data_IF_294645304454
#
_entry.id   IF_294645304454
#
_cell.length_a   1.000
_cell.length_b   1.000
_cell.length_c   1.000
_cell.angle_alpha   90.00
_cell.angle_beta   90.00
_cell.angle_gamma   90.00
#
_symmetry.space_group_name_H-M   'P 1'
#
loop_
_entity.id
_entity.type
_entity.pdbx_description
1 polymer ?
#
# COMPACT_ATOMS: atom_id res chain seq x y z
N UNK A 1 18.68 -19.01 21.69
CA UNK A 1 16.82 -18.25 21.78
C UNK A 1 17.73 -16.72 21.48
N UNK A 2 18.35 -16.12 21.97
CA UNK A 2 19.23 -14.75 21.77
C UNK A 2 19.40 -14.11 20.40
N UNK A 3 20.60 -15.42 19.47
CA UNK A 3 20.64 -14.93 18.27
C UNK A 3 20.02 -14.87 16.97
N UNK A 4 18.93 -15.62 17.16
CA UNK A 4 17.79 -16.33 16.25
C UNK A 4 17.13 -14.80 16.73
N UNK A 5 16.52 -14.25 17.78
CA UNK A 5 15.90 -13.00 17.87
C UNK A 5 17.14 -11.73 17.51
N UNK A 6 17.87 -11.64 17.36
CA UNK A 6 18.65 -10.54 16.85
C UNK A 6 18.66 -10.65 15.36
N UNK A 7 19.30 -11.45 14.66
CA UNK A 7 18.91 -12.33 13.44
C UNK A 7 17.52 -11.72 12.69
N UNK A 8 16.43 -11.89 13.23
CA UNK A 8 15.28 -11.88 13.14
C UNK A 8 15.17 -9.64 13.06
N UNK A 9 15.42 -9.23 14.02
CA UNK A 9 15.51 -7.66 14.02
C UNK A 9 16.19 -7.05 13.53
N UNK A 10 17.31 -7.68 12.76
CA UNK A 10 18.71 -7.22 12.25
C UNK A 10 18.04 -7.13 10.80
N UNK A 11 17.31 -7.94 10.12
CA UNK A 11 16.70 -8.38 9.39
C UNK A 11 15.23 -8.59 8.79
N UNK A 12 14.66 -7.72 9.45
CA UNK A 12 12.69 -7.69 9.57
C UNK A 12 12.24 -8.03 7.96
N UNK A 13 13.00 -7.15 6.79
CA UNK A 13 12.89 -7.12 5.64
C UNK A 13 13.45 -8.63 4.88
N UNK A 14 14.35 -9.14 5.25
CA UNK A 14 14.57 -10.53 4.79
C UNK A 14 13.62 -12.02 5.29
N UNK A 15 12.94 -11.53 6.91
CA UNK A 15 11.78 -12.47 7.22
C UNK A 15 10.73 -12.47 7.02
N UNK A 16 10.53 -11.10 5.82
CA UNK A 16 8.86 -10.70 5.17
C UNK A 16 9.08 -11.81 4.10
N UNK A 17 10.11 -11.37 3.45
CA UNK A 17 10.47 -12.05 2.09
C UNK A 17 10.25 -13.62 2.28
N UNK A 18 10.80 -14.46 2.98
CA UNK A 18 10.55 -15.66 3.54
C UNK A 18 9.50 -16.26 4.02
N UNK A 19 8.66 -15.49 4.51
CA UNK A 19 7.08 -15.45 4.81
C UNK A 19 6.59 -15.40 3.26
N UNK A 20 6.49 -14.47 2.46
CA UNK A 20 5.82 -14.81 1.53
C UNK A 20 6.09 -15.91 0.58
N UNK A 21 7.88 -16.00 0.20
CA UNK A 21 7.97 -17.91 -0.33
C UNK A 21 7.54 -18.34 0.07
N UNK A 22 7.52 -18.60 1.24
CA UNK A 22 6.32 -19.60 2.32
C UNK A 22 5.00 -19.96 2.04
N UNK A 23 3.95 -18.70 1.84
CA UNK A 23 3.16 -18.76 1.42
C UNK A 23 3.37 -18.75 -0.31
N UNK A 24 3.45 -18.32 -0.80
CA UNK A 24 3.50 -18.69 -2.31
C UNK A 24 3.76 -20.10 -2.82
N UNK A 25 4.95 -20.98 -1.97
CA UNK A 25 5.30 -22.39 -1.70
C UNK A 25 4.00 -23.29 -1.50
N UNK A 26 3.18 -22.74 -0.41
CA UNK A 26 2.27 -23.44 0.54
C UNK A 26 0.83 -23.61 -0.49
N UNK A 27 0.72 -22.32 -1.12
CA UNK A 27 -0.57 -22.33 -2.10
C UNK A 27 -0.22 -23.30 -3.23
N UNK A 28 1.08 -22.85 -3.90
CA UNK A 28 1.20 -23.63 -5.10
C UNK A 28 0.95 -24.74 -5.03
N UNK A 29 1.41 -25.66 -3.95
CA UNK A 29 1.61 -26.54 -3.07
C UNK A 29 -0.18 -27.02 -3.25
N UNK A 30 -0.68 -26.58 -2.61
CA UNK A 30 -2.50 -26.80 -2.15
C UNK A 30 -2.64 -26.62 -3.68
N UNK A 31 -2.92 -26.25 -4.43
CA UNK A 31 -3.37 -25.45 -5.88
C UNK A 31 -2.84 -26.43 -6.89
N UNK A 32 -1.94 -27.83 -6.65
CA UNK A 32 -0.88 -27.88 -8.01
C UNK A 32 -0.76 -27.29 -9.08
N UNK A 33 0.19 -26.07 -8.36
CA UNK A 33 0.33 -25.13 -9.54
C UNK A 33 -0.11 -24.02 -9.94
N UNK A 34 -1.57 -24.03 -9.41
CA UNK A 34 -2.25 -23.01 -9.84
C UNK A 34 -2.12 -21.80 -9.52
N UNK A 35 -1.42 -21.67 -8.42
CA UNK A 35 -1.13 -20.63 -7.39
C UNK A 35 -0.33 -19.73 -8.18
N UNK A 36 1.21 -20.18 -8.94
CA UNK A 36 2.24 -19.29 -9.52
C UNK A 36 2.25 -19.11 -11.10
N UNK A 37 0.54 -19.50 -11.32
CA UNK A 37 -0.04 -19.47 -12.62
C UNK A 37 0.47 -17.96 -13.04
N UNK A 38 0.82 -17.53 -14.33
CA UNK A 38 1.14 -16.20 -14.94
C UNK A 38 -0.27 -15.42 -14.74
N UNK A 39 -0.95 -16.30 -14.85
CA UNK A 39 -2.55 -15.70 -15.06
C UNK A 39 -3.18 -14.77 -13.59
N UNK A 40 -2.53 -16.37 -12.29
CA UNK A 40 -2.93 -15.78 -11.42
C UNK A 40 -2.50 -14.42 -10.90
N UNK A 41 -0.87 -14.76 -11.05
CA UNK A 41 -0.31 -13.98 -10.15
C UNK A 41 -0.63 -12.23 -10.87
N UNK A 42 -1.06 -12.22 -12.11
CA UNK A 42 -1.32 -10.79 -12.75
C UNK A 42 -2.54 -10.60 -11.97
N UNK A 43 -3.58 -11.89 -11.32
CA UNK A 43 -4.38 -10.97 -10.96
C UNK A 43 -4.52 -10.72 -9.31
N UNK A 44 -3.45 -11.37 -8.39
CA UNK A 44 -2.71 -11.12 -7.63
C UNK A 44 -2.36 -9.45 -7.11
N UNK A 45 -1.49 -9.43 -8.11
CA UNK A 45 -0.64 -8.03 -8.24
C UNK A 45 -1.85 -7.19 -8.42
N UNK A 46 -2.57 -7.25 -9.16
CA UNK A 46 -4.16 -6.76 -9.08
C UNK A 46 -5.04 -6.18 -8.23
N UNK A 47 -5.06 -7.43 -7.29
CA UNK A 47 -5.77 -7.17 -5.82
C UNK A 47 -4.42 -6.14 -4.84
N UNK A 48 -3.52 -6.91 -5.06
CA UNK A 48 -2.36 -5.75 -4.06
C UNK A 48 -2.10 -4.54 -4.44
N UNK A 49 -2.51 -3.90 -5.69
CA UNK A 49 -2.58 -2.42 -5.91
C UNK A 49 -3.08 -1.78 -5.29
N UNK A 50 -4.53 -2.37 -5.04
CA UNK A 50 -6.02 -1.34 -3.94
C UNK A 50 -5.02 -1.56 -2.92
N UNK A 51 -5.01 -2.71 -2.04
CA UNK A 51 -4.56 -2.70 -0.72
C UNK A 51 -2.93 -1.89 -0.56
N UNK A 52 -2.04 -2.17 -1.45
CA UNK A 52 -1.04 -1.51 -1.37
C UNK A 52 -1.48 0.01 -1.57
N UNK A 53 -1.75 0.81 -2.47
CA UNK A 53 -2.26 1.74 -2.49
C UNK A 53 -2.50 2.76 -1.19
N UNK A 54 -3.89 1.83 -0.24
CA UNK A 54 -3.88 2.30 0.80
C UNK A 54 -2.99 2.33 1.85
N UNK A 55 -2.05 1.33 1.76
CA UNK A 55 -1.02 0.92 2.69
C UNK A 55 0.02 2.19 2.71
N UNK A 56 0.35 2.65 1.29
CA UNK A 56 1.28 3.56 0.87
C UNK A 56 0.68 5.07 1.77
N UNK A 57 -0.65 5.37 2.31
CA UNK A 57 -0.89 6.29 2.66
C UNK A 57 -1.05 5.93 4.38
N UNK A 58 -1.42 4.96 4.64
CA UNK A 58 -1.54 4.31 6.09
C UNK A 58 -0.58 4.57 6.34
N UNK A 59 0.60 3.95 5.92
CA UNK A 59 2.09 3.99 6.38
C UNK A 59 2.31 5.40 6.99
N UNK A 60 2.06 6.61 6.43
CA UNK A 60 2.19 8.05 6.92
C UNK A 60 1.34 7.98 7.74
N UNK A 61 0.11 7.96 8.32
CA UNK A 61 -0.68 8.21 9.33
C UNK A 61 -0.08 7.31 10.46
N UNK A 62 0.04 6.33 10.08
CA UNK A 62 0.57 5.08 11.47
C UNK A 62 2.27 5.80 12.06
N UNK A 63 2.91 6.33 11.16
CA UNK A 63 4.21 7.00 11.21
C UNK A 63 4.28 7.80 11.91
N UNK A 64 3.34 8.88 11.85
CA UNK A 64 2.56 9.99 12.62
C UNK A 64 2.10 9.95 13.94
N UNK A 65 1.64 8.40 14.11
CA UNK A 65 1.15 7.97 15.76
C UNK A 65 -0.39 8.15 15.82
N UNK A 66 -1.05 8.30 14.48
CA UNK A 66 -2.53 8.31 14.55
C UNK A 66 -2.99 6.95 13.74
N UNK A 67 -4.16 6.39 13.67
CA UNK A 67 -4.86 5.03 12.94
C UNK A 67 -6.20 6.21 12.47
N UNK A 68 -6.55 5.81 11.12
CA UNK A 68 -7.85 6.02 10.17
C UNK A 68 -8.21 4.62 10.33
N UNK A 69 -9.14 4.74 10.60
CA UNK A 69 -10.50 3.62 10.63
C UNK A 69 -11.57 3.97 9.10
N UNK A 70 -11.49 4.58 8.50
CA UNK A 70 -12.33 5.07 7.97
C UNK A 70 -12.24 5.02 6.23
N UNK A 71 -10.83 4.57 5.95
CA UNK A 71 -10.33 4.67 4.98
C UNK A 71 -10.89 3.38 3.77
N UNK A 72 -10.88 2.22 4.32
CA UNK A 72 -12.00 1.51 3.61
C UNK A 72 -13.35 1.68 3.71
N UNK A 73 -14.21 2.53 4.06
CA UNK A 73 -16.07 2.92 3.77
C UNK A 73 -15.59 3.83 3.15
N UNK A 74 -14.31 5.10 3.28
CA UNK A 74 -13.71 5.75 2.51
C UNK A 74 -13.33 5.66 0.88
N UNK A 75 -13.06 4.86 0.85
CA UNK A 75 -12.28 3.90 -0.43
C UNK A 75 -13.70 3.31 -1.27
N UNK A 76 -15.11 2.87 -0.81
CA UNK A 76 -16.15 2.58 -1.30
C UNK A 76 -16.90 3.42 -1.45
N UNK A 77 -16.55 4.61 -0.59
CA UNK A 77 -17.34 6.17 -1.27
C UNK A 77 -17.00 6.88 -2.51
N UNK A 78 -15.78 6.98 -2.26
CA UNK A 78 -14.88 7.32 -3.86
C UNK A 78 -15.17 6.49 -5.07
N UNK A 79 -14.94 5.36 -4.62
CA UNK A 79 -15.02 4.34 -5.37
C UNK A 79 -16.90 4.42 -6.18
N UNK A 80 -18.06 4.41 -5.43
CA UNK A 80 -19.31 4.15 -5.96
C UNK A 80 -19.45 5.81 -6.30
N UNK A 81 -18.99 7.02 -5.92
CA UNK A 81 -18.80 8.18 -6.56
C UNK A 81 -18.58 7.96 -8.09
N UNK A 82 -17.08 7.57 -7.89
CA UNK A 82 -16.75 7.06 -9.46
C UNK A 82 -17.95 6.56 -10.32
N UNK A 83 -17.98 5.37 -10.27
CA UNK A 83 -19.17 4.81 -10.55
C UNK A 83 -20.36 5.74 -11.31
N UNK A 84 -21.05 6.62 -10.44
CA UNK A 84 -22.30 7.77 -10.58
C UNK A 84 -22.14 8.52 -11.03
N UNK A 85 -20.30 9.41 -11.50
CA UNK A 85 -20.02 10.07 -12.33
C UNK A 85 -20.16 9.77 -13.81
N UNK A 86 -19.41 8.27 -14.02
CA UNK A 86 -19.11 7.93 -15.26
C UNK A 86 -20.78 7.37 -15.60
N UNK A 87 -21.15 6.41 -14.81
CA UNK A 87 -22.11 5.72 -15.40
C UNK A 87 -23.69 6.81 -15.82
N UNK A 88 -24.09 7.61 -14.96
CA UNK A 88 -25.24 8.56 -14.14
C UNK A 88 -25.04 9.59 -15.62
N UNK A 89 -23.73 10.13 -15.14
CA UNK A 89 -23.34 11.54 -15.47
C UNK A 89 -22.50 11.38 -16.66
N UNK A 90 -22.13 10.44 -17.40
CA UNK A 90 -21.19 10.50 -18.21
C UNK A 90 -20.10 11.26 -18.28
N UNK A 91 -19.39 11.34 -16.93
CA UNK A 91 -18.44 12.34 -16.84
C UNK A 91 -16.64 11.74 -17.52
N UNK A 92 -16.24 12.20 -18.25
CA UNK A 92 -14.98 12.14 -19.14
C UNK A 92 -13.87 11.29 -18.08
N UNK A 93 -13.07 10.21 -18.17
CA UNK A 93 -12.33 9.64 -17.28
C UNK A 93 -11.63 10.58 -16.60
N UNK A 94 -10.52 11.61 -17.13
CA UNK A 94 -9.46 12.61 -16.35
C UNK A 94 -10.18 13.83 -15.04
N UNK A 95 -11.93 14.03 -15.87
CA UNK A 95 -12.23 15.03 -14.95
C UNK A 95 -12.71 14.12 -13.92
N UNK A 96 -13.36 12.41 -14.30
CA UNK A 96 -14.03 11.65 -13.27
C UNK A 96 -12.87 11.62 -12.45
N UNK A 97 -11.60 11.15 -12.60
CA UNK A 97 -9.91 11.25 -11.62
C UNK A 97 -9.95 12.10 -10.98
N UNK A 98 -10.43 13.30 -11.53
CA UNK A 98 -9.88 14.96 -10.96
C UNK A 98 -10.79 15.24 -9.80
N UNK A 99 -12.43 14.97 -10.26
CA UNK A 99 -13.17 15.30 -9.07
C UNK A 99 -13.29 14.21 -7.91
N UNK A 100 -13.49 12.84 -7.91
CA UNK A 100 -12.90 11.69 -7.15
C UNK A 100 -11.37 12.43 -6.27
N UNK A 101 -10.51 12.62 -7.09
CA UNK A 101 -9.53 12.59 -6.08
C UNK A 101 -9.70 14.29 -5.15
N UNK A 102 -10.04 15.36 -5.64
CA UNK A 102 -10.54 16.14 -5.16
C UNK A 102 -11.15 16.07 -3.88
N UNK A 103 -12.68 15.28 -4.32
CA UNK A 103 -13.49 14.91 -3.05
C UNK A 103 -12.65 14.11 -1.57
N UNK A 104 -11.83 12.98 -2.28
CA UNK A 104 -10.92 12.25 -1.25
C UNK A 104 -9.95 13.58 -0.67
N UNK A 105 -9.56 14.63 -0.73
CA UNK A 105 -8.85 15.18 -0.21
C UNK A 105 -9.08 15.94 0.32
N UNK A 106 -10.55 16.68 -0.13
CA UNK A 106 -11.36 17.27 1.15
C UNK A 106 -11.68 16.69 1.80
N UNK A 107 -12.42 15.59 2.34
CA UNK A 107 -12.62 14.46 3.35
C UNK A 107 -11.22 14.08 3.86
N UNK A 108 -10.43 13.82 3.53
CA UNK A 108 -8.90 13.80 4.30
C UNK A 108 -8.41 14.72 4.87
N UNK A 109 -8.69 15.83 4.78
CA UNK A 109 -8.41 17.17 5.32
C UNK A 109 -9.29 17.76 6.46
N UNK A 110 -11.05 17.21 5.83
CA UNK A 110 -12.10 17.28 7.20
C UNK A 110 -11.31 16.44 8.30
N UNK A 111 -11.21 15.15 7.91
CA UNK A 111 -10.69 14.13 8.94
C UNK A 111 -9.49 14.63 9.67
N UNK A 112 -8.66 15.37 9.10
CA UNK A 112 -7.08 16.01 9.49
C UNK A 112 -7.40 16.99 10.59
N UNK A 113 -8.39 17.74 9.94
CA UNK A 113 -8.91 19.00 10.66
C UNK A 113 -9.47 18.79 11.72
N UNK A 114 -10.17 17.82 12.07
CA UNK A 114 -11.08 17.37 13.48
C UNK A 114 -9.74 16.69 14.24
N UNK A 115 -8.64 15.75 13.75
CA UNK A 115 -7.93 15.48 14.67
C UNK A 115 -6.79 16.29 14.93
N UNK A 116 -6.37 17.35 13.85
CA UNK A 116 -5.37 18.07 14.31
C UNK A 116 -5.36 19.58 15.07
N UNK A 117 -6.82 19.93 14.84
CA UNK A 117 -7.08 21.50 15.07
C UNK A 117 -8.25 21.09 16.53
N UNK A 118 -9.75 20.05 16.08
CA UNK A 118 -10.41 19.78 17.11
C UNK A 118 -9.77 18.96 18.29
N UNK A 119 -8.74 18.62 18.35
CA UNK A 119 -7.99 17.32 18.79
C UNK A 119 -8.86 16.03 19.60
N UNK A 120 -9.66 16.13 18.42
CA UNK A 120 -10.46 14.71 18.91
C UNK A 120 -9.42 13.59 18.36
N UNK A 121 -9.25 11.97 19.13
CA UNK A 121 -8.69 11.34 18.86
C UNK A 121 -8.98 10.78 17.31
N UNK A 122 -7.73 10.46 16.54
CA UNK A 122 -8.37 10.16 15.43
C UNK A 122 -8.89 8.69 15.04
N UNK A 123 -8.80 7.79 15.99
CA UNK A 123 -9.54 6.36 16.13
C UNK A 123 -11.48 6.76 16.00
N UNK A 124 -11.31 7.77 16.76
CA UNK A 124 -13.03 8.04 17.15
C UNK A 124 -13.73 8.92 15.30
N UNK A 125 -12.53 9.81 15.71
CA UNK A 125 -12.91 10.54 13.69
C UNK A 125 -13.05 9.00 13.06
N UNK A 126 -11.96 8.49 12.46
CA UNK A 126 -12.39 7.14 11.94
C UNK A 126 -13.22 6.23 12.17
N UNK A 127 -13.57 6.16 13.43
CA UNK A 127 -14.83 5.13 13.25
C UNK A 127 -16.17 5.72 12.80
N UNK A 128 -16.26 6.98 13.32
CA UNK A 128 -17.31 7.59 13.06
C UNK A 128 -17.54 8.13 11.43
N UNK A 129 -16.15 8.20 11.00
CA UNK A 129 -16.46 8.07 9.10
C UNK A 129 -16.64 6.44 8.42
N UNK A 130 -16.63 6.04 9.14
CA UNK A 130 -16.60 4.49 8.70
C UNK A 130 -17.58 4.15 9.04
N UNK A 131 -18.69 4.86 9.92
CA UNK A 131 -20.24 4.47 9.44
C UNK A 131 -20.57 5.68 8.86
N UNK A 132 -19.80 6.71 8.42
CA UNK A 132 -20.95 7.82 7.74
C UNK A 132 -20.74 7.91 6.44
N UNK A 133 -19.18 7.43 5.69
CA UNK A 133 -19.13 7.19 4.40
C UNK A 133 -19.64 6.02 4.06
N UNK A 134 -19.93 4.36 4.82
CA UNK A 134 -20.50 3.69 4.79
C UNK A 134 -22.49 4.15 4.15
N UNK A 135 -22.92 4.93 5.23
CA UNK A 135 -24.54 5.02 5.19
C UNK A 135 -24.32 6.06 3.74
N UNK A 136 -23.32 7.08 3.09
CA UNK A 136 -23.71 7.67 1.97
C UNK A 136 -23.35 7.40 0.93
N UNK A 137 -22.41 6.22 1.35
CA UNK A 137 -21.87 5.06 0.08
C UNK A 137 -23.79 4.67 -0.74
N UNK A 138 -24.25 3.89 0.92
CA UNK A 138 -25.56 3.21 0.47
C UNK A 138 -26.98 3.92 0.06
N UNK A 139 -26.85 5.37 0.81
CA UNK A 139 -27.50 6.65 0.66
C UNK A 139 -27.21 6.91 -0.81
N UNK A 140 -26.64 7.05 -1.47
CA UNK A 140 -26.24 7.53 -3.01
C UNK A 140 -26.15 6.65 -4.35
N UNK A 141 -26.48 5.17 -4.00
CA UNK A 141 -26.24 4.13 -4.27
C UNK A 141 -27.53 3.42 -4.23
N UNK A 142 -28.39 3.52 -3.64
CA UNK A 142 -29.89 3.15 -2.93
C UNK A 142 -29.23 1.47 -2.54
N UNK A 143 -28.24 1.55 -1.94
CA UNK A 143 -27.93 -0.34 -1.77
C UNK A 143 -27.32 -1.24 -3.10
N UNK A 144 -27.56 -0.31 -4.10
CA UNK A 144 -27.63 -1.74 -5.45
C UNK A 144 -25.87 -1.03 -6.04
N UNK A 145 -25.58 -2.12 -6.72
CA UNK A 145 -24.21 -1.96 -7.58
C UNK A 145 -24.64 -1.03 -9.22
N UNK A 146 -24.21 -0.11 -9.04
CA UNK A 146 -24.08 1.19 -10.26
C UNK A 146 -22.96 0.28 -11.00
N UNK A 147 -23.46 -0.32 -12.30
CA UNK A 147 -23.01 -1.15 -13.23
C UNK A 147 -23.67 -0.95 -14.48
N UNK A 148 -23.04 -1.17 -15.77
CA UNK A 148 -21.36 -1.03 -16.07
C UNK A 148 -20.43 -0.03 -16.01
N UNK A 149 -19.54 0.19 -15.35
CA UNK A 149 -19.00 1.58 -15.69
C UNK A 149 -18.50 1.61 -17.18
N UNK A 150 -17.58 2.47 -17.77
CA UNK A 150 -17.16 2.72 -18.93
C UNK A 150 -16.09 2.04 -19.40
N UNK A 151 -15.54 1.63 -20.64
CA UNK A 151 -14.57 1.25 -20.93
C UNK A 151 -13.34 1.49 -20.73
N UNK A 152 -13.42 3.25 -20.82
CA UNK A 152 -12.34 3.47 -20.11
C UNK A 152 -11.94 4.04 -19.01
N UNK A 153 -12.95 3.40 -17.55
CA UNK A 153 -12.67 3.17 -16.13
C UNK A 153 -11.97 1.94 -16.01
N UNK A 154 -13.01 1.14 -16.98
CA UNK A 154 -12.35 -0.59 -17.02
C UNK A 154 -10.97 -0.58 -17.26
N UNK A 155 -10.36 0.08 -18.39
CA UNK A 155 -8.92 0.24 -18.42
C UNK A 155 -8.23 0.85 -17.58
N UNK A 156 -8.76 1.15 -16.58
CA UNK A 156 -7.17 1.91 -15.09
C UNK A 156 -7.60 0.64 -14.30
N UNK A 157 -8.07 -0.65 -14.15
CA UNK A 157 -8.38 -1.62 -13.17
C UNK A 157 -8.00 -2.98 -13.81
N UNK A 158 -8.44 -2.98 -15.33
CA UNK A 158 -8.00 -4.25 -15.90
C UNK A 158 -6.75 -4.23 -16.87
N UNK A 159 -6.94 -2.78 -17.32
CA UNK A 159 -6.18 -3.04 -18.54
C UNK A 159 -4.56 -3.26 -18.40
N UNK A 160 -4.07 -3.77 -19.69
CA UNK A 160 -2.56 -4.45 -19.56
C UNK A 160 -1.74 -3.08 -20.35
N UNK A 161 -0.38 -3.04 -19.76
CA UNK A 161 0.79 -2.07 -21.10
C UNK A 161 1.04 -3.36 -22.12
N UNK A 162 1.32 -2.85 -22.93
CA UNK A 162 2.22 -3.44 -24.18
C UNK A 162 3.22 -3.99 -23.50
N UNK A 163 3.96 -5.32 -24.19
CA UNK A 163 4.66 -6.13 -23.77
C UNK A 163 6.00 -5.26 -23.99
N UNK A 164 6.12 -5.18 -24.83
CA UNK A 164 7.42 -3.94 -25.40
C UNK A 164 7.13 -2.72 -24.47
N UNK A 165 6.69 -2.12 -23.71
CA UNK A 165 6.36 -1.10 -22.63
C UNK A 165 6.57 -1.42 -21.61
N UNK A 166 6.54 -2.97 -20.82
CA UNK A 166 6.85 -3.19 -19.95
C UNK A 166 8.05 -3.93 -19.91
N UNK A 167 8.99 -4.37 -21.14
CA UNK A 167 10.57 -5.02 -21.15
C UNK A 167 10.85 -3.39 -20.93
N UNK A 168 10.58 -2.38 -21.70
CA UNK A 168 11.42 -1.11 -21.98
C UNK A 168 11.55 -0.78 -20.49
N UNK A 169 10.49 -0.71 -19.49
CA UNK A 169 10.00 -0.29 -18.04
C UNK A 169 11.18 -0.76 -16.94
N UNK A 170 10.77 -2.19 -17.27
CA UNK A 170 12.24 -3.44 -16.33
C UNK A 170 13.24 -2.76 -17.07
N UNK A 171 13.82 -2.35 -18.41
CA UNK A 171 15.27 -1.93 -18.68
C UNK A 171 15.68 -0.95 -17.97
N UNK A 172 15.09 0.19 -17.98
CA UNK A 172 14.53 1.27 -17.36
C UNK A 172 15.11 0.86 -16.03
N UNK A 173 14.36 0.36 -14.93
CA UNK A 173 14.59 0.26 -14.00
C UNK A 173 16.09 -0.52 -13.25
N UNK A 174 16.22 -1.13 -14.16
CA UNK A 174 17.57 -2.08 -14.18
C UNK A 174 18.80 -0.83 -14.44
N UNK A 175 18.35 -0.37 -15.65
CA UNK A 175 19.71 0.33 -15.55
C UNK A 175 19.78 2.15 -14.45
N UNK A 176 18.53 2.27 -13.84
CA UNK A 176 18.81 3.20 -12.93
C UNK A 176 19.00 2.31 -11.39
N UNK A 177 18.93 1.07 -11.68
CA UNK A 177 19.60 0.36 -10.15
C UNK A 177 21.00 0.61 -10.61
N UNK A 178 21.51 0.53 -11.84
CA UNK A 178 22.90 0.29 -12.13
C UNK A 178 23.75 1.78 -12.00
N UNK A 179 22.92 2.91 -12.70
CA UNK A 179 23.08 4.34 -12.31
C UNK A 179 23.47 4.44 -10.93
N UNK A 180 22.46 4.40 -10.02
CA UNK A 180 22.53 4.53 -8.74
C UNK A 180 23.78 3.85 -7.94
N UNK A 181 24.11 2.74 -8.54
CA UNK A 181 25.12 1.63 -7.68
C UNK A 181 26.47 2.00 -7.75
N UNK A 182 26.30 2.92 -8.92
CA UNK A 182 27.46 3.34 -9.68
C UNK A 182 28.04 5.17 -9.44
N UNK A 183 26.51 5.94 -8.84
CA UNK A 183 26.65 7.01 -8.33
C UNK A 183 26.96 7.17 -6.70
N UNK A 184 26.95 6.12 -5.99
CA UNK A 184 26.89 5.56 -4.50
C UNK A 184 28.35 5.21 -4.20
N UNK A 185 28.90 4.63 -5.62
CA UNK A 185 30.37 4.45 -5.43
C UNK A 185 31.31 5.34 -5.53
N UNK A 186 31.32 6.20 -6.66
CA UNK A 186 31.41 7.30 -7.02
C UNK A 186 31.63 8.34 -5.89
N UNK A 187 30.81 8.69 -5.01
CA UNK A 187 30.53 9.74 -4.31
C UNK A 187 31.54 9.24 -3.02
N UNK A 188 31.37 8.02 -2.73
CA UNK A 188 32.47 7.64 -1.65
C UNK A 188 33.59 7.52 -2.12
N UNK A 189 34.00 7.48 -2.95
CA UNK A 189 35.47 7.41 -3.19
C UNK A 189 36.21 8.63 -3.42
N UNK A 190 34.91 9.94 -3.96
CA UNK A 190 35.00 11.22 -4.08
C UNK A 190 34.83 11.90 -2.58
N UNK A 191 34.55 11.43 -1.52
CA UNK A 191 34.88 11.58 0.16
C UNK A 191 35.89 10.75 0.84
N UNK A 192 36.91 9.56 0.46
CA UNK A 192 37.69 9.15 0.95
C UNK A 192 37.05 8.02 1.47
N UNK A 193 35.93 7.53 1.80
CA UNK A 193 35.37 6.54 2.43
C UNK A 193 35.44 5.08 1.38
N UNK A 194 35.64 4.28 2.17
CA UNK A 194 36.12 2.68 1.86
C UNK A 194 34.63 2.46 0.78
N UNK A 195 34.67 2.55 -0.33
CA UNK A 195 33.86 1.31 -0.73
C UNK A 195 33.39 0.27 -0.44
N UNK A 196 32.37 -0.32 -0.97
CA UNK A 196 31.61 -1.53 -0.84
C UNK A 196 32.49 -2.24 -1.53
N UNK A 197 32.59 -3.82 -0.75
CA UNK A 197 33.00 -4.68 -1.72
C UNK A 197 32.54 -5.17 -3.06
N UNK A 198 33.42 -4.91 -4.28
CA UNK A 198 32.48 -4.92 -5.72
C UNK A 198 31.65 -6.31 -5.92
N UNK A 199 32.09 -7.16 -4.99
CA UNK A 199 31.14 -8.71 -4.85
C UNK A 199 29.96 -8.94 -4.46
N UNK A 200 29.66 -7.83 -3.64
CA UNK A 200 28.56 -7.22 -2.56
C UNK A 200 27.57 -6.25 -3.50
N UNK A 201 28.07 -5.60 -4.34
CA UNK A 201 27.64 -4.48 -5.25
C UNK A 201 27.50 -5.79 -6.84
N UNK A 202 27.76 -6.29 -7.03
CA UNK A 202 27.81 -7.07 -8.38
C UNK A 202 26.28 -8.05 -8.05
N UNK A 203 26.54 -8.77 -6.70
CA UNK A 203 25.37 -9.85 -6.16
C UNK A 203 23.81 -8.60 -6.07
N UNK A 204 24.25 -7.83 -5.67
CA UNK A 204 22.61 -6.91 -5.53
C UNK A 204 22.31 -6.50 -6.50
N UNK A 205 23.09 -6.60 -7.65
CA UNK A 205 22.99 -5.58 -9.45
C UNK A 205 22.12 -7.27 -9.87
N UNK A 206 23.17 -8.11 -9.84
CA UNK A 206 22.10 -9.45 -10.30
C UNK A 206 21.25 -9.44 -10.16
N UNK A 207 21.13 -10.06 -8.45
CA UNK A 207 19.92 -10.36 -7.73
C UNK A 207 18.53 -9.64 -8.38
N UNK A 208 18.98 -8.22 -8.48
CA UNK A 208 17.45 -7.20 -8.75
C UNK A 208 17.21 -7.21 -10.15
N UNK A 209 17.97 -7.91 -11.11
CA UNK A 209 18.38 -7.40 -12.49
C UNK A 209 17.18 -9.55 -12.66
N UNK A 210 17.42 -10.17 -11.58
CA UNK A 210 17.17 -11.40 -11.81
C UNK A 210 15.87 -11.22 -11.78
N UNK A 211 15.50 -10.52 -10.28
CA UNK A 211 13.88 -10.40 -9.84
C UNK A 211 13.41 -9.42 -11.00
N UNK A 212 13.97 -8.29 -11.69
CA UNK A 212 13.01 -7.76 -12.23
C UNK A 212 12.54 -8.51 -13.27
N UNK A 213 13.97 -9.00 -14.09
CA UNK A 213 13.51 -9.74 -15.08
C UNK A 213 12.59 -11.23 -15.18
N UNK A 214 12.36 -12.13 -14.37
CA UNK A 214 11.13 -12.45 -13.95
C UNK A 214 9.66 -12.01 -14.01
N UNK A 215 9.68 -11.14 -13.04
CA UNK A 215 8.58 -10.37 -13.20
C UNK A 215 7.79 -10.22 -14.70
N UNK A 216 8.99 -9.40 -15.14
CA UNK A 216 8.38 -9.27 -16.43
C UNK A 216 8.13 -10.24 -17.44
N UNK A 217 9.08 -11.13 -17.30
CA UNK A 217 8.96 -12.28 -18.41
C UNK A 217 7.58 -12.97 -17.83
N UNK A 218 7.45 -12.76 -16.56
CA UNK A 218 6.26 -13.84 -16.45
C UNK A 218 5.17 -13.00 -16.18
N UNK A 219 4.72 -12.07 -16.19
CA UNK A 219 4.13 -10.96 -16.58
C UNK A 219 3.57 -10.73 -18.14
N UNK A 220 4.35 -11.16 -18.86
CA UNK A 220 4.77 -10.98 -20.44
C UNK A 220 3.76 -12.21 -20.70
N UNK A 221 4.60 -13.21 -20.05
CA UNK A 221 3.76 -14.87 -20.53
C UNK A 221 2.33 -14.55 -20.64
N UNK A 222 1.30 -14.14 -20.07
CA UNK A 222 0.17 -13.93 -20.11
C UNK A 222 -0.28 -12.26 -20.95
N UNK A 223 -1.01 -11.46 -20.19
CA UNK A 223 -1.23 -10.22 -20.90
C UNK A 223 -0.62 -9.15 -20.85
N UNK A 224 0.75 -9.40 -19.95
CA UNK A 224 1.52 -7.74 -19.98
C UNK A 224 1.30 -7.12 -18.37
N UNK A 225 2.08 -6.48 -18.25
CA UNK A 225 2.13 -5.38 -16.50
C UNK A 225 0.84 -4.86 -16.37
N UNK A 226 -0.15 -5.27 -15.38
CA UNK A 226 -1.62 -4.70 -15.38
C UNK A 226 -1.50 -3.06 -15.31
N UNK A 227 -2.29 -2.36 -15.60
CA UNK A 227 -2.29 -0.67 -15.07
C UNK A 227 -1.97 -0.45 -13.64
N UNK A 228 -2.95 -1.01 -12.70
CA UNK A 228 -2.95 -0.77 -11.58
C UNK A 228 -1.76 -0.44 -11.03
N UNK A 229 -0.57 -1.84 -11.29
CA UNK A 229 0.74 -2.03 -10.90
C UNK A 229 1.70 -1.18 -10.94
N UNK A 230 1.49 -0.75 -11.91
CA UNK A 230 2.27 0.38 -12.92
C UNK A 230 1.72 1.91 -11.83
N UNK A 231 0.37 2.29 -11.18
CA UNK A 231 0.59 3.19 -10.24
C UNK A 231 0.78 2.86 -9.59
N UNK A 232 0.54 1.14 -8.31
CA UNK A 232 0.95 1.60 -7.57
C UNK A 232 2.67 1.44 -7.90
N UNK A 233 3.88 1.15 -8.70
CA UNK A 233 4.38 1.05 -8.09
C UNK A 233 5.41 2.84 -8.55
N UNK A 234 4.32 3.36 -9.05
CA UNK A 234 4.71 5.04 -9.19
C UNK A 234 4.48 5.50 -7.80
N UNK A 235 3.40 5.25 -7.11
CA UNK A 235 3.21 5.52 -5.47
C UNK A 235 4.12 5.50 -5.04
N UNK A 236 4.58 4.07 -5.21
CA UNK A 236 5.72 3.51 -3.97
C UNK A 236 6.90 4.53 -4.27
N UNK A 237 7.56 4.71 -5.81
CA UNK A 237 8.39 5.88 -5.86
C UNK A 237 8.00 6.88 -5.25
N UNK A 238 7.02 7.64 -5.20
CA UNK A 238 6.76 9.16 -4.93
C UNK A 238 6.74 9.03 -3.54
N UNK A 239 6.08 8.05 -2.97
CA UNK A 239 6.11 8.15 -1.02
C UNK A 239 7.60 7.67 -0.67
N UNK A 240 8.51 6.31 -1.13
CA UNK A 240 9.65 6.42 -1.01
C UNK A 240 10.37 7.60 -0.69
N UNK A 241 10.42 8.43 -2.15
CA UNK A 241 11.40 9.82 -2.13
C UNK A 241 10.35 10.32 -1.10
N UNK A 242 9.30 10.86 -0.40
CA UNK A 242 8.79 12.06 -0.11
C UNK A 242 9.41 11.47 1.46
N UNK A 243 9.18 10.28 1.93
CA UNK A 243 9.61 9.92 2.82
C UNK A 243 11.00 10.03 3.51
N UNK A 244 11.91 9.84 2.78
CA UNK A 244 13.37 9.52 2.60
C UNK A 244 13.94 11.17 2.72
N UNK A 245 13.68 11.58 1.58
CA UNK A 245 14.44 12.41 1.50
C UNK A 245 13.20 14.15 1.27
N UNK A 246 12.27 14.04 1.42
CA UNK A 246 12.13 15.61 1.51
C UNK A 246 11.77 16.09 3.10
N UNK A 247 11.18 17.17 3.11
CA UNK A 247 11.61 17.94 4.56
C UNK A 247 9.79 17.35 5.21
N UNK A 248 8.99 16.91 4.71
CA UNK A 248 8.21 16.81 4.69
C UNK A 248 7.58 14.95 5.49
N UNK A 249 8.83 14.45 5.08
CA UNK A 249 8.70 12.86 5.62
C UNK A 249 9.75 13.18 7.09
N UNK A 250 10.47 13.86 6.68
CA UNK A 250 11.38 13.97 7.98
C UNK A 250 10.28 14.57 9.26
N UNK A 251 9.39 15.65 9.24
CA UNK A 251 8.46 15.91 10.00
C UNK A 251 7.70 14.93 10.54
N UNK A 252 6.92 14.06 9.24
CA UNK A 252 6.01 12.72 9.26
C UNK A 252 6.97 11.90 10.79
N UNK A 253 8.01 11.67 10.46
CA UNK A 253 8.59 10.59 11.71
C UNK A 253 8.77 11.35 12.93
N UNK A 254 9.54 12.64 12.86
CA UNK A 254 9.82 13.20 14.18
C UNK A 254 8.70 13.55 14.68
N UNK A 255 7.26 13.97 14.35
CA UNK A 255 6.24 14.35 15.02
C UNK A 255 5.57 12.49 15.97
N UNK A 256 6.00 11.76 15.03
CA UNK A 256 5.73 10.41 15.35
C UNK A 256 6.57 9.81 16.37
N UNK A 257 7.89 9.97 16.50
CA UNK A 257 8.91 9.51 17.50
C UNK A 257 8.68 10.71 18.95
N UNK A 258 8.41 12.02 19.13
CA UNK A 258 7.88 12.88 19.79
C UNK A 258 7.66 14.18 19.66
N UNK A 259 6.06 14.27 20.27
CA UNK A 259 5.53 15.17 19.20
C UNK A 259 5.56 16.62 19.81
N UNK A 260 5.78 16.23 21.17
CA UNK A 260 6.14 17.38 22.02
C UNK A 260 7.70 18.17 21.48
N UNK A 261 8.44 17.45 21.49
CA UNK A 261 9.68 17.54 21.12
C UNK A 261 9.66 18.33 19.88
N UNK A 262 8.75 17.85 18.96
CA UNK A 262 8.73 18.24 17.70
C UNK A 262 7.95 19.18 17.85
N UNK A 263 7.56 19.91 18.49
CA UNK A 263 6.41 21.43 18.53
C UNK A 263 7.15 22.04 19.10
N UNK A 264 8.20 21.56 20.11
CA UNK A 264 9.04 22.98 20.48
C UNK A 264 10.17 23.33 19.59
N UNK A 265 10.34 22.39 18.61
CA UNK A 265 11.43 22.83 17.83
C UNK A 265 11.12 23.35 16.75
N UNK A 266 9.57 24.06 16.73
CA UNK A 266 9.45 24.98 15.96
C UNK A 266 8.35 24.64 14.92
N UNK A 267 7.85 23.15 14.73
CA UNK A 267 7.08 22.81 13.53
C UNK A 267 5.82 22.73 14.15
N UNK A 268 4.83 23.07 13.06
CA UNK A 268 3.74 22.76 12.94
C UNK A 268 3.16 21.54 12.82
N UNK A 269 2.76 21.38 14.22
CA UNK A 269 2.75 19.20 14.12
C UNK A 269 0.86 19.44 13.68
N UNK A 270 0.22 20.27 13.89
CA UNK A 270 -1.17 20.27 12.98
C UNK A 270 -1.28 20.18 11.69
N UNK A 271 -0.48 21.32 11.00
CA UNK A 271 -0.58 21.04 9.89
C UNK A 271 0.15 19.52 9.24
N UNK A 272 1.24 19.22 9.95
CA UNK A 272 1.45 17.88 9.70
C UNK A 272 0.64 16.80 9.75
N UNK A 273 -0.34 16.85 10.59
CA UNK A 273 -1.17 15.63 10.71
C UNK A 273 -2.42 16.13 9.58
N UNK A 274 -2.58 17.34 9.43
CA UNK A 274 -3.69 17.69 8.50
C UNK A 274 -3.29 17.06 7.18
N UNK A 275 -2.24 17.30 6.98
CA UNK A 275 -1.60 17.20 5.35
C UNK A 275 -1.63 15.06 5.51
N UNK A 276 -1.36 14.85 6.32
CA UNK A 276 -1.06 13.15 6.02
C UNK A 276 -2.44 12.25 5.89
N UNK A 277 -3.58 13.15 6.46
CA UNK A 277 -4.98 12.45 6.38
C UNK A 277 -5.22 12.93 5.15
N UNK A 278 -5.23 14.37 4.48
CA UNK A 278 -5.47 15.12 3.26
C UNK A 278 -4.76 13.82 1.98
N UNK A 279 -3.54 13.58 2.28
CA UNK A 279 -3.10 12.79 1.12
C UNK A 279 -3.46 11.23 1.59
N UNK A 280 -4.05 10.52 2.52
CA UNK A 280 -4.76 9.66 2.78
C UNK A 280 -6.36 9.43 1.95
N UNK A 281 -6.48 10.56 2.01
CA UNK A 281 -8.01 10.66 1.57
C UNK A 281 -7.94 10.46 0.37
N UNK A 282 -6.94 10.92 -0.81
CA UNK A 282 -6.26 11.39 -1.98
C UNK A 282 -6.07 9.74 -2.19
N UNK A 283 -5.78 8.94 -1.45
CA UNK A 283 -5.08 7.47 -1.71
C UNK A 283 -6.38 6.60 -1.80
N UNK A 284 -7.21 7.15 -0.71
CA UNK A 284 -8.61 6.24 -0.61
C UNK A 284 -9.40 6.49 -1.91
N UNK A 285 -9.51 7.44 -2.50
CA UNK A 285 -9.65 7.94 -4.00
C UNK A 285 -9.25 6.47 -5.24
N UNK A 286 -7.89 7.16 -5.11
CA UNK A 286 -7.19 6.10 -5.90
C UNK A 286 -7.44 4.42 -6.44
N UNK A 287 -7.68 4.16 -4.50
CA UNK A 287 -7.51 2.72 -4.40
C UNK A 287 -9.47 2.41 -4.37
N UNK A 288 -9.91 3.35 -4.39
CA UNK A 288 -11.42 3.07 -5.01
C UNK A 288 -11.70 3.29 -6.20
N UNK A 289 -11.14 4.10 -6.85
CA UNK A 289 -11.25 4.08 -8.42
C UNK A 289 -10.51 3.24 -9.08
N UNK A 290 -9.50 2.39 -8.69
CA UNK A 290 -8.87 1.14 -9.17
C UNK A 290 -9.67 -0.18 -8.70
N UNK A 291 -10.37 0.06 -7.53
CA UNK A 291 -11.16 -1.13 -6.72
C UNK A 291 -12.79 -1.14 -7.91
N UNK A 292 -13.28 0.04 -8.05
CA UNK A 292 -14.50 0.02 -9.30
C UNK A 292 -14.42 -0.17 -10.76
N UNK A 293 -12.90 0.28 -11.25
CA UNK A 293 -12.37 -0.34 -12.68
C UNK A 293 -12.04 -1.84 -12.25
N UNK A 294 -11.21 -2.40 -11.64
CA UNK A 294 -11.10 -3.45 -11.55
C UNK A 294 -12.53 -4.44 -11.52
N UNK A 295 -13.58 -3.95 -10.92
CA UNK A 295 -14.66 -5.39 -10.37
C UNK A 295 -15.76 -4.58 -11.98
N UNK A 296 -15.82 -3.63 -12.41
CA UNK A 296 -16.37 -2.98 -13.74
C UNK A 296 -17.93 -2.69 -13.13
N UNK A 297 -17.59 -2.18 -11.88
CA UNK A 297 -19.26 -2.06 -10.99
C UNK A 297 -18.56 -1.45 -9.70
N UNK A 298 -19.29 0.16 -9.21
CA UNK A 298 -19.30 0.28 -7.84
C UNK A 298 -20.64 -0.09 -6.94
N UNK A 299 -19.71 -1.02 -6.12
CA UNK A 299 -20.49 -1.99 -5.52
C UNK A 299 -20.82 -1.55 -3.86
N UNK A 300 -21.95 -1.26 -3.44
CA UNK A 300 -22.02 -1.08 -1.89
C UNK A 300 -21.72 -1.57 -0.88
N UNK A 301 -21.16 -3.21 -1.22
CA UNK A 301 -19.63 -3.45 -0.22
C UNK A 301 -18.58 -3.02 -0.36
N UNK A 302 -18.21 -2.39 -1.75
CA UNK A 302 -16.85 -1.99 -1.64
C UNK A 302 -16.03 -1.49 -0.26
N UNK A 303 -14.59 -1.70 -0.35
CA UNK A 303 -13.92 -1.35 0.99
C UNK A 303 -14.08 -2.25 2.24
N UNK A 304 -15.32 -3.18 2.29
CA UNK A 304 -15.12 -3.85 3.44
C UNK A 304 -13.98 -4.38 4.19
N UNK A 305 -13.87 -4.17 5.52
CA UNK A 305 -12.27 -4.54 6.34
C UNK A 305 -11.29 -4.02 5.28
N UNK A 306 -11.22 -3.44 4.36
CA UNK A 306 -10.18 -2.42 3.58
C UNK A 306 -9.03 -1.82 4.70
N UNK A 307 -9.85 -1.09 5.54
CA UNK A 307 -8.86 -0.51 6.74
C UNK A 307 -8.06 -1.33 7.80
N UNK A 308 -8.79 -2.87 7.81
CA UNK A 308 -7.81 -3.51 8.55
C UNK A 308 -6.71 -4.28 7.58
N UNK A 309 -7.15 -4.40 6.39
CA UNK A 309 -6.11 -5.37 5.47
C UNK A 309 -4.80 -4.13 5.40
N UNK A 310 -5.12 -2.92 4.82
CA UNK A 310 -4.15 -1.72 4.95
C UNK A 310 -3.23 -1.13 5.95
N UNK A 311 -4.17 -2.00 7.77
CA UNK A 311 -3.18 -0.94 8.93
C UNK A 311 -2.74 -2.92 9.11
N UNK A 312 -2.96 -3.56 8.82
CA UNK A 312 -2.09 -4.91 9.10
C UNK A 312 -0.91 -5.01 8.14
N UNK A 313 -1.37 -4.71 6.60
CA UNK A 313 0.05 -4.88 5.67
C UNK A 313 0.75 -3.63 6.58
N UNK A 314 0.80 -2.58 6.78
CA UNK A 314 1.50 -1.70 7.45
C UNK A 314 2.16 -2.65 9.02
N UNK A 315 1.77 -3.19 9.73
CA UNK A 315 2.41 -3.63 11.01
C UNK A 315 2.98 -4.82 10.80
N UNK A 316 2.76 -5.64 9.56
CA UNK A 316 3.15 -7.14 9.18
C UNK A 316 4.73 -6.27 8.24
N UNK A 317 4.56 -4.79 7.88
CA UNK A 317 5.63 -4.39 7.05
C UNK A 317 6.57 -3.69 7.77
N UNK A 318 6.29 -3.92 8.87
CA UNK A 318 7.16 -3.84 10.56
C UNK A 318 6.81 -1.96 11.08
N UNK A 319 5.77 -1.83 10.37
CA UNK A 319 5.76 -0.05 11.17
C UNK A 319 5.08 -0.12 12.35
N UNK A 320 6.00 0.92 13.28
CA UNK A 320 5.24 1.09 14.87
C UNK A 320 4.04 1.79 14.98
N UNK A 321 3.51 0.65 15.62
CA UNK A 321 2.29 1.51 16.07
C UNK A 321 2.24 2.31 17.42
N UNK A 322 2.94 2.93 17.94
CA UNK A 322 3.76 3.95 18.71
C UNK A 322 4.53 4.83 17.76
N UNK A 323 3.98 5.02 16.47
CA UNK A 323 4.82 5.89 15.85
C UNK A 323 6.27 6.12 15.53
N UNK A 324 6.77 7.15 14.66
CA UNK A 324 7.93 7.37 14.52
C UNK A 324 9.13 6.17 13.91
N UNK A 325 8.28 5.00 13.05
CA UNK A 325 9.65 4.34 12.76
C UNK A 325 8.25 3.50 12.01
N UNK A 326 8.64 2.56 10.62
CA UNK A 326 8.16 2.30 9.18
C UNK A 326 8.90 2.71 8.16
N UNK A 327 8.14 1.65 7.11
CA UNK A 327 8.69 1.96 5.41
C UNK A 327 7.73 1.60 4.62
N UNK A 328 7.35 2.73 3.57
CA UNK A 328 6.54 2.52 2.14
C UNK A 328 6.73 1.06 1.72
N UNK A 329 8.13 0.65 1.80
CA UNK A 329 8.72 -0.91 1.18
C UNK A 329 8.05 -2.01 1.73
N UNK A 330 8.25 -1.97 3.45
CA UNK A 330 7.61 -2.67 4.10
C UNK A 330 6.49 -3.15 4.43
N UNK A 331 5.71 -2.15 4.25
CA UNK A 331 4.22 -1.52 4.01
C UNK A 331 3.49 -1.71 2.79
N UNK A 332 4.33 -2.50 1.17
CA UNK A 332 3.54 -2.71 0.09
C UNK A 332 4.55 -4.23 0.76
N UNK A 333 5.66 -4.98 1.15
CA UNK A 333 5.59 -6.20 0.88
C UNK A 333 4.92 -6.74 2.37
N UNK A 334 4.19 -5.93 3.31
CA UNK A 334 3.05 -6.97 4.26
C UNK A 334 1.62 -6.92 3.22
N UNK A 335 1.63 -5.65 2.15
CA UNK A 335 0.18 -5.81 1.32
C UNK A 335 0.22 -6.97 0.82
N UNK A 336 1.22 -7.73 0.02
CA UNK A 336 1.62 -8.60 -0.93
C UNK A 336 1.89 -9.95 0.15
N UNK A 337 1.87 -10.02 1.72
CA UNK A 337 1.41 -11.22 2.23
C UNK A 337 -0.12 -11.11 2.92
N UNK A 338 -0.66 -10.37 3.24
CA UNK A 338 -2.39 -10.00 3.15
C UNK A 338 -2.84 -10.50 1.98
N UNK A 339 -2.80 -9.71 0.53
CA UNK A 339 -3.26 -10.41 -0.55
C UNK A 339 -3.20 -11.75 -0.71
N UNK A 340 -1.72 -12.01 -1.14
CA UNK A 340 -1.33 -13.09 -1.16
C UNK A 340 -2.10 -14.68 -0.41
N UNK A 341 -2.51 -14.44 0.88
CA UNK A 341 -3.44 -14.97 2.00
C UNK A 341 -4.99 -15.00 1.10
N UNK A 342 -4.90 -13.73 0.78
CA UNK A 342 -6.65 -13.82 0.47
C UNK A 342 -6.94 -13.96 -0.76
N UNK A 343 -6.05 -14.40 -1.92
CA UNK A 343 -5.41 -14.94 -3.30
C UNK A 343 -6.28 -16.76 -2.95
N UNK A 344 -4.68 -17.18 -2.00
CA UNK A 344 -4.64 -18.39 -2.07
C UNK A 344 -5.99 -18.87 -1.37
N UNK A 345 -6.48 -18.18 -0.33
CA UNK A 345 -7.53 -19.04 0.44
C UNK A 345 -8.62 -19.16 -0.68
N UNK A 346 -8.73 -17.88 -1.37
CA UNK A 346 -9.92 -17.59 -2.13
C UNK A 346 -9.79 -18.50 -3.35
N UNK A 347 -8.42 -19.79 -3.87
CA UNK A 347 -8.41 -20.28 -4.89
C UNK A 347 -8.70 -21.91 -4.16
N UNK A 348 -8.41 -21.97 -2.75
CA UNK A 348 -8.91 -23.07 -1.98
C UNK A 348 -10.45 -23.17 -1.86
N UNK A 349 -11.36 -22.24 -1.97
CA UNK A 349 -12.62 -21.64 -2.42
C UNK A 349 -12.70 -22.49 -0.15
N UNK A 350 -12.15 -21.39 0.20
CA UNK A 350 -12.47 -20.97 1.84
C UNK A 350 -13.01 -19.91 1.85
N UNK A 351 -14.13 -20.45 2.78
CA UNK A 351 -15.39 -19.57 3.15
C UNK A 351 -14.68 -17.94 3.57
N UNK A 352 -15.36 -17.25 3.48
CA UNK A 352 -15.31 -15.82 3.54
C UNK A 352 -15.03 -15.68 5.43
N UNK A 353 -15.97 -16.37 5.70
CA UNK A 353 -15.34 -16.63 7.57
C UNK A 353 -14.37 -16.87 7.60
N UNK A 354 -13.53 -18.01 7.21
CA UNK A 354 -12.86 -18.50 7.93
C UNK A 354 -11.89 -17.41 7.31
N UNK A 355 -11.08 -16.56 6.18
CA UNK A 355 -10.58 -15.57 5.51
C UNK A 355 -10.43 -14.38 6.95
N UNK A 356 -11.48 -14.24 7.63
CA UNK A 356 -11.81 -12.92 8.45
C UNK A 356 -10.78 -13.33 9.71
N UNK A 357 -11.13 -14.87 10.41
CA UNK A 357 -10.72 -15.64 11.08
C UNK A 357 -9.13 -15.09 10.94
N UNK A 358 -8.76 -15.67 9.94
CA UNK A 358 -7.37 -15.90 9.51
C UNK A 358 -6.36 -14.89 9.77
N UNK A 359 -6.97 -13.81 8.55
CA UNK A 359 -6.36 -12.43 8.93
C UNK A 359 -6.46 -11.77 10.26
N UNK A 360 -7.64 -11.52 11.04
CA UNK A 360 -7.62 -10.96 12.19
C UNK A 360 -6.77 -11.11 13.21
N UNK A 361 -6.28 -12.98 13.28
CA UNK A 361 -5.16 -14.00 14.05
C UNK A 361 -4.12 -13.11 13.56
N UNK A 362 -3.92 -13.09 12.09
CA UNK A 362 -2.36 -12.34 11.63
C UNK A 362 -2.18 -11.15 11.83
N UNK A 363 -2.84 -10.02 12.41
CA UNK A 363 -3.12 -8.91 12.57
C UNK A 363 -2.74 -8.75 14.12
N UNK A 364 -3.23 -9.52 14.89
CA UNK A 364 -2.93 -9.50 16.13
C UNK A 364 -1.62 -10.10 16.28
N UNK A 365 -1.17 -11.31 16.02
CA UNK A 365 0.16 -11.92 15.90
C UNK A 365 1.61 -11.06 15.24
N UNK A 366 0.95 -10.27 14.29
CA UNK A 366 2.17 -9.30 13.83
C UNK A 366 2.08 -8.12 14.70
N UNK A 367 1.20 -7.29 15.64
CA UNK A 367 1.48 -6.38 16.76
C UNK A 367 2.01 -7.02 17.96
N UNK A 368 1.59 -7.98 18.21
CA UNK A 368 2.20 -8.94 19.21
C UNK A 368 3.69 -9.07 19.30
N UNK A 369 4.06 -9.65 18.08
CA UNK A 369 5.59 -10.00 17.67
C UNK A 369 6.24 -8.22 17.65
N UNK A 370 5.42 -7.08 16.88
CA UNK A 370 6.41 -5.96 17.41
C UNK A 370 6.30 -5.36 18.50
N UNK A 371 5.54 -5.97 18.99
CA UNK A 371 5.67 -5.26 21.21
C UNK A 371 6.57 -6.05 21.77
N UNK A 372 6.34 -7.20 21.48
CA UNK A 372 7.46 -7.70 22.33
C UNK A 372 8.79 -7.71 22.01
N UNK A 373 9.26 -7.63 20.61
CA UNK A 373 10.69 -7.31 19.89
C UNK A 373 11.09 -5.73 20.38
N UNK A 374 10.24 -5.11 21.11
CA UNK A 374 10.62 -3.94 21.71
C UNK A 374 11.05 -3.97 22.98
N UNK A 375 10.12 -4.61 23.72
CA UNK A 375 10.22 -4.85 25.26
C UNK A 375 11.58 -5.23 25.81
N UNK A 376 12.03 -5.91 25.30
CA UNK A 376 13.59 -6.85 25.44
C UNK A 376 14.09 -5.93 24.92
N UNK A 377 13.99 -4.41 24.67
CA UNK A 377 15.24 -3.13 24.61
C UNK A 377 15.44 -1.97 25.29
N UNK A 378 14.49 -2.17 26.64
CA UNK A 378 14.21 -1.33 27.68
C UNK A 378 15.53 -1.77 28.84
#
# INVERSE_FOLDING_TARGET
>A
MNQVKQLFTRYKMLALVIAVAFIWLFFSWQTDGGFLTPRNLSNLLRQMSITGILACGMVLVIISGEIDLSVGSLLGLLGGLAAILDVVYHIPLLANLSLVALCGLMIGLANGYMTAYLRIPSFIVGLGGMLAFRGILLGITGGTTIAPVSPSLVYVGQGYLPHSVGIGLGVLLFALTLFLTWKQRRNRALHGLAAHSLVRDVVRVVLIGAVLAGFVTTLNSYDGIPVPVLLLLVLLGVFSYVTSQTVFGRRVYAVGSNMEATRLSGINVQAVKLWIFGIMGVMCALAGLVNTARLAAGSPSAGNMGELDAIAACFIGGTSMRGGSGTVYGALLGALVITSLDNGMSMLDVDSYWQMIVKGSILVLAVWVDVSTRAGRR
#
